data_IF_137222851903
#
_entry.id   IF_137222851903
#
_cell.length_a   1.000
_cell.length_b   1.000
_cell.length_c   1.000
_cell.angle_alpha   90.00
_cell.angle_beta   90.00
_cell.angle_gamma   90.00
#
_symmetry.space_group_name_H-M   'P 1'
#
loop_
_entity.id
_entity.type
_entity.pdbx_description
1 polymer ?
#
# COMPACT_ATOMS: atom_id res chain seq x y z
N UNK A 1 -3.87 5.41 4.60
CA UNK A 1 -2.05 4.55 4.36
C UNK A 1 -1.26 4.88 5.59
N UNK A 2 -0.86 5.82 5.32
CA UNK A 2 0.67 6.87 6.31
C UNK A 2 0.13 6.29 7.66
N UNK A 3 -0.56 6.94 8.53
CA UNK A 3 -0.83 6.42 9.66
C UNK A 3 -0.98 4.77 10.09
N UNK A 4 -1.36 3.97 9.06
CA UNK A 4 -1.81 2.13 9.19
C UNK A 4 -0.04 1.94 8.88
N UNK A 5 0.74 2.54 7.96
CA UNK A 5 1.98 2.24 7.70
C UNK A 5 2.24 0.49 7.26
N UNK A 6 1.30 -0.23 6.50
CA UNK A 6 1.63 -1.68 6.42
C UNK A 6 2.52 -1.72 5.29
N UNK A 7 3.62 -2.89 5.71
CA UNK A 7 4.42 -3.30 5.18
C UNK A 7 4.71 -4.80 5.69
N UNK A 8 5.92 -5.23 5.29
CA UNK A 8 6.62 -6.69 5.72
C UNK A 8 7.59 -6.54 6.31
N UNK A 9 7.92 -7.10 7.55
CA UNK A 9 9.11 -7.33 8.53
C UNK A 9 9.76 -8.50 7.66
N UNK A 10 11.10 -8.18 7.47
CA UNK A 10 12.06 -9.17 6.49
C UNK A 10 12.83 -9.36 7.97
N UNK A 11 13.96 -10.50 7.63
CA UNK A 11 14.63 -11.39 8.22
C UNK A 11 16.05 -10.19 8.11
N UNK A 12 16.29 -10.25 9.52
CA UNK A 12 17.60 -9.46 9.82
C UNK A 12 17.45 -7.96 10.38
N UNK A 13 15.70 -7.65 10.11
CA UNK A 13 15.50 -6.09 10.60
C UNK A 13 15.03 -5.74 12.53
N UNK A 14 14.91 -7.19 12.86
CA UNK A 14 14.94 -6.92 14.50
C UNK A 14 15.21 -8.63 15.29
N UNK A 15 15.25 -8.85 16.13
CA UNK A 15 16.30 -10.21 17.03
C UNK A 15 14.80 -10.83 16.69
N UNK A 16 14.68 -12.20 16.41
CA UNK A 16 14.31 -13.31 16.57
C UNK A 16 12.88 -13.28 15.32
N UNK A 17 13.26 -12.19 13.66
CA UNK A 17 12.55 -12.51 12.90
C UNK A 17 12.78 -13.77 12.14
N UNK A 18 12.21 -14.84 11.98
CA UNK A 18 12.41 -16.00 11.24
C UNK A 18 12.67 -15.43 9.83
N UNK A 19 12.94 -16.71 8.65
CA UNK A 19 13.22 -16.27 7.26
C UNK A 19 11.80 -15.69 6.44
N UNK A 20 10.53 -15.88 6.87
CA UNK A 20 9.35 -15.86 6.32
C UNK A 20 9.24 -14.51 6.87
N UNK A 21 8.54 -13.06 5.31
CA UNK A 21 8.16 -12.16 6.22
C UNK A 21 6.71 -12.26 6.94
N UNK A 22 6.80 -11.35 7.48
CA UNK A 22 5.80 -11.10 8.37
C UNK A 22 4.73 -9.48 8.05
N UNK A 23 3.26 -9.83 8.22
CA UNK A 23 2.55 -8.93 7.76
C UNK A 23 2.48 -7.87 9.27
N UNK A 24 2.97 -6.47 8.58
CA UNK A 24 3.15 -5.59 10.27
C UNK A 24 2.60 -4.24 9.56
N UNK A 25 1.58 -3.53 10.52
CA UNK A 25 1.42 -2.29 10.55
C UNK A 25 2.15 -1.45 11.64
N UNK A 26 3.12 -0.87 11.04
CA UNK A 26 4.35 -0.02 11.28
C UNK A 26 4.14 1.55 11.51
N UNK A 27 3.30 2.09 12.03
CA UNK A 27 2.34 3.33 11.82
C UNK A 27 3.78 4.51 11.47
N UNK A 28 2.72 5.52 10.62
CA UNK A 28 3.78 6.03 9.72
C UNK A 28 4.91 5.54 9.06
N UNK A 29 4.88 4.04 8.39
CA UNK A 29 6.04 3.70 8.43
C UNK A 29 7.51 3.21 9.08
N UNK A 30 7.33 3.82 10.71
CA UNK A 30 8.68 4.29 11.42
C UNK A 30 8.45 4.48 13.02
N UNK A 31 7.14 3.52 13.27
CA UNK A 31 6.46 3.60 14.87
C UNK A 31 7.56 3.43 15.68
N UNK A 32 8.88 2.64 15.88
CA UNK A 32 9.87 2.86 17.18
C UNK A 32 10.70 4.22 16.64
N UNK A 33 10.36 4.83 15.85
CA UNK A 33 11.10 6.51 16.32
C UNK A 33 9.93 6.96 16.13
N UNK A 34 8.83 6.81 16.57
CA UNK A 34 7.86 8.62 16.58
C UNK A 34 7.76 8.83 18.12
N UNK A 35 8.72 9.99 18.26
CA UNK A 35 8.42 10.52 20.48
C UNK A 35 6.61 11.12 20.19
N UNK A 36 5.98 11.65 19.52
CA UNK A 36 4.75 11.86 19.34
C UNK A 36 3.51 11.03 19.07
N UNK A 37 2.29 11.33 19.33
CA UNK A 37 1.38 10.37 18.64
C UNK A 37 1.18 10.63 17.20
N UNK A 38 0.80 9.41 16.61
CA UNK A 38 0.49 9.23 15.34
C UNK A 38 0.00 10.66 14.52
N UNK A 39 -0.93 10.50 15.05
CA UNK A 39 -2.27 11.55 14.14
C UNK A 39 -1.17 13.28 14.26
N UNK A 40 -0.54 13.81 14.97
CA UNK A 40 0.38 14.63 14.97
C UNK A 40 1.01 14.49 13.47
N UNK A 41 1.58 13.63 13.26
CA UNK A 41 2.57 12.94 12.00
C UNK A 41 1.72 13.29 10.77
N UNK A 42 0.37 12.47 10.90
CA UNK A 42 -0.60 12.15 10.15
C UNK A 42 -1.06 13.46 9.42
N UNK A 43 -1.60 14.75 10.60
CA UNK A 43 -1.70 16.01 10.21
C UNK A 43 -0.53 16.82 9.20
N UNK A 44 0.69 16.89 9.94
CA UNK A 44 1.35 17.47 9.30
C UNK A 44 2.05 17.12 7.76
N UNK A 45 1.71 15.70 7.81
CA UNK A 45 1.83 15.39 6.18
C UNK A 45 0.57 15.90 5.27
N UNK A 46 -0.46 15.71 5.73
CA UNK A 46 -1.91 15.95 5.54
C UNK A 46 -1.51 17.53 5.11
N UNK A 47 -1.11 18.42 5.94
CA UNK A 47 -0.74 19.97 5.60
C UNK A 47 0.32 20.21 4.41
N UNK A 48 1.25 19.81 4.30
CA UNK A 48 2.11 19.63 3.42
C UNK A 48 1.95 19.09 2.19
N UNK A 49 1.20 17.91 1.80
CA UNK A 49 0.64 17.52 0.53
C UNK A 49 -0.52 18.85 0.03
N UNK A 50 -1.29 19.33 1.18
CA UNK A 50 -2.14 19.75 0.46
C UNK A 50 -1.45 21.73 0.16
N UNK A 51 -0.65 22.28 0.69
CA UNK A 51 -0.07 23.44 0.68
C UNK A 51 1.39 23.24 -0.56
N UNK A 52 1.94 22.28 -1.18
CA UNK A 52 2.84 21.88 -2.25
C UNK A 52 2.29 21.00 -3.19
N UNK A 53 0.73 20.73 -2.88
CA UNK A 53 -0.46 20.17 -4.11
C UNK A 53 0.89 18.87 -4.69
N UNK A 54 0.89 17.94 -3.78
CA UNK A 54 1.91 16.57 -3.84
C UNK A 54 0.96 16.00 -4.62
N UNK A 55 1.40 14.74 -5.39
CA UNK A 55 0.36 13.66 -5.57
C UNK A 55 1.44 12.44 -4.97
N UNK A 56 0.71 11.74 -3.98
CA UNK A 56 1.07 10.42 -3.39
C UNK A 56 0.97 9.47 -4.01
N UNK A 57 1.79 8.48 -3.89
CA UNK A 57 1.78 7.04 -4.92
C UNK A 57 1.96 5.69 -3.75
N UNK A 58 1.46 4.79 -3.71
CA UNK A 58 1.78 3.66 -3.33
C UNK A 58 2.34 2.70 -4.29
N UNK A 59 3.32 2.00 -3.81
CA UNK A 59 4.22 1.20 -4.60
C UNK A 59 4.36 0.12 -3.76
N UNK A 60 3.58 -1.15 -4.49
CA UNK A 60 4.11 -2.63 -4.02
C UNK A 60 5.23 -3.01 -4.12
N UNK A 61 6.37 -3.69 -3.59
CA UNK A 61 7.93 -3.79 -3.84
C UNK A 61 7.90 -5.17 -2.94
N UNK A 62 6.87 -5.74 -2.52
CA UNK A 62 6.40 -6.77 -2.05
C UNK A 62 6.34 -8.26 -2.75
N UNK A 63 5.47 -8.67 -3.21
CA UNK A 63 4.97 -10.06 -3.74
C UNK A 63 3.70 -9.91 -4.66
N UNK A 64 3.45 -10.25 -5.73
CA UNK A 64 2.42 -10.37 -6.72
C UNK A 64 2.03 -12.15 -7.30
N UNK A 65 1.13 -12.50 -7.90
CA UNK A 65 0.59 -13.93 -8.06
C UNK A 65 0.47 -14.96 -6.90
N UNK A 66 0.04 -14.53 -5.78
CA UNK A 66 -0.30 -15.25 -4.63
C UNK A 66 0.73 -14.58 -3.02
N UNK A 67 0.28 -15.46 -1.92
CA UNK A 67 1.35 -14.98 -0.91
C UNK A 67 2.21 -14.88 -0.71
N UNK A 68 3.56 -15.20 -0.28
CA UNK A 68 4.88 -16.07 0.14
C UNK A 68 4.78 -17.21 0.13
N UNK A 69 5.20 -17.46 -0.51
CA UNK A 69 5.84 -19.02 -1.17
C UNK A 69 5.03 -19.92 -2.06
N UNK A 70 3.85 -18.77 -2.51
CA UNK A 70 3.42 -19.35 -3.97
C UNK A 70 3.21 -18.01 -4.74
N UNK A 71 3.27 -16.58 -4.72
CA UNK A 71 3.59 -15.64 -5.41
C UNK A 71 5.34 -15.43 -5.47
N UNK A 72 5.54 -14.56 -6.44
CA UNK A 72 6.94 -13.85 -6.64
C UNK A 72 6.99 -12.46 -6.10
N UNK A 73 8.06 -12.28 -6.14
CA UNK A 73 8.58 -10.87 -5.52
C UNK A 73 8.37 -10.01 -6.46
N UNK A 74 7.90 -8.69 -6.72
CA UNK A 74 7.41 -8.20 -7.68
C UNK A 74 9.11 -7.61 -8.32
N UNK A 75 9.11 -7.82 -9.99
CA UNK A 75 10.17 -7.87 -10.82
C UNK A 75 10.52 -6.12 -10.52
N UNK A 76 12.06 -6.13 -10.03
CA UNK A 76 12.93 -4.76 -10.13
C UNK A 76 12.32 -3.80 -11.10
N UNK A 77 12.61 -4.65 -12.45
CA UNK A 77 12.43 -3.49 -13.41
C UNK A 77 10.87 -2.84 -13.58
N UNK A 78 10.37 -3.57 -13.15
CA UNK A 78 8.48 -3.05 -13.24
C UNK A 78 8.51 -2.29 -11.77
N UNK A 79 8.66 -2.22 -10.87
CA UNK A 79 9.15 -1.85 -9.61
C UNK A 79 9.96 0.17 -10.07
N UNK A 80 11.29 -0.13 -10.90
CA UNK A 80 11.70 1.08 -11.69
C UNK A 80 11.17 1.87 -12.55
N UNK A 81 10.54 0.92 -13.36
CA UNK A 81 9.30 1.92 -14.49
C UNK A 81 8.45 2.46 -13.69
N UNK A 82 7.72 1.93 -13.02
CA UNK A 82 6.31 2.65 -12.28
C UNK A 82 7.17 3.82 -11.28
N UNK A 83 8.30 4.09 -10.57
CA UNK A 83 9.08 4.76 -9.97
C UNK A 83 9.18 6.03 -11.00
N UNK A 84 9.60 5.57 -12.54
CA UNK A 84 10.27 6.86 -13.70
C UNK A 84 8.54 7.38 -13.70
N UNK A 85 8.40 6.59 -14.31
CA UNK A 85 6.65 7.09 -14.47
C UNK A 85 6.29 8.16 -13.72
N UNK A 86 6.31 7.46 -12.44
CA UNK A 86 5.79 8.91 -11.66
C UNK A 86 6.40 9.85 -11.27
N UNK A 87 8.39 9.59 -11.53
CA UNK A 87 8.73 11.06 -11.48
C UNK A 87 8.88 11.86 -12.64
N UNK A 88 8.78 11.44 -13.74
CA UNK A 88 8.50 12.23 -14.85
C UNK A 88 7.19 12.52 -15.63
N UNK A 89 6.32 12.28 -14.46
CA UNK A 89 4.96 13.06 -14.34
C UNK A 89 3.73 12.25 -15.47
N UNK A 90 4.43 11.11 -16.45
CA UNK A 90 3.62 10.26 -17.15
C UNK A 90 2.21 9.27 -16.67
N UNK A 91 3.05 8.59 -15.37
CA UNK A 91 2.31 8.20 -14.89
C UNK A 91 0.70 9.03 -13.75
N UNK A 92 0.38 10.33 -13.75
CA UNK A 92 -0.78 10.73 -13.68
C UNK A 92 -1.61 10.89 -14.87
N UNK A 93 -1.11 10.88 -16.09
CA UNK A 93 -2.05 10.69 -17.38
C UNK A 93 -2.46 9.40 -17.89
N UNK A 94 -1.69 8.69 -16.79
CA UNK A 94 -1.89 7.13 -17.68
C UNK A 94 -3.53 6.55 -16.85
N UNK A 95 -4.09 5.86 -17.70
CA UNK A 95 -5.64 5.24 -17.53
C UNK A 95 -5.64 4.64 -16.24
N UNK A 96 -6.62 4.89 -15.67
CA UNK A 96 -6.88 4.24 -14.02
C UNK A 96 -8.22 3.69 -14.19
N UNK A 97 -7.85 3.02 -13.31
CA UNK A 97 -8.88 1.93 -12.50
C UNK A 97 -9.32 2.54 -10.89
N UNK A 98 -10.47 2.26 -10.50
CA UNK A 98 -11.00 2.20 -9.11
C UNK A 98 -10.48 0.96 -8.85
N UNK A 99 -9.50 0.71 -7.90
CA UNK A 99 -9.70 0.05 -6.55
C UNK A 99 -10.70 -0.50 -5.77
N UNK A 100 -11.81 -2.04 -6.07
CA UNK A 100 -13.32 -1.85 -5.71
C UNK A 100 -12.77 -2.35 -4.05
N UNK A 101 -12.04 -3.01 -3.80
CA UNK A 101 -11.70 -3.18 -1.75
C UNK A 101 -11.13 -1.87 -1.47
N UNK A 102 -9.88 -1.60 -2.09
CA UNK A 102 -9.16 -0.54 -1.50
C UNK A 102 -9.59 1.01 -1.60
N UNK A 103 -10.37 1.83 -2.42
CA UNK A 103 -10.44 2.64 -3.14
C UNK A 103 -9.78 3.14 -3.68
N UNK A 104 -8.47 3.03 -3.66
CA UNK A 104 -7.39 4.07 -4.63
C UNK A 104 -7.22 3.38 -6.22
N UNK A 105 -6.98 4.61 -6.36
CA UNK A 105 -7.16 4.65 -7.92
C UNK A 105 -5.72 3.74 -8.97
N UNK A 106 -5.79 2.68 -9.73
CA UNK A 106 -4.53 2.41 -10.17
C UNK A 106 -4.37 2.31 -11.63
N UNK A 107 -2.81 2.50 -12.25
CA UNK A 107 -3.22 2.48 -13.34
C UNK A 107 -3.50 1.27 -14.37
N UNK A 108 -3.67 1.10 -15.09
CA UNK A 108 -4.18 -0.54 -16.29
C UNK A 108 -3.49 -0.31 -17.71
N UNK A 109 -2.16 0.54 -17.54
CA UNK A 109 -1.11 0.58 -18.62
C UNK A 109 -0.29 1.60 -18.24
N UNK A 110 1.18 1.07 -18.47
CA UNK A 110 2.15 1.59 -18.02
C UNK A 110 3.43 0.93 -19.04
N UNK A 111 4.08 2.01 -20.24
CA UNK A 111 5.08 1.97 -20.93
C UNK A 111 6.43 0.78 -20.43
N UNK A 112 6.42 -0.64 -20.97
CA UNK A 112 7.64 -1.57 -20.30
C UNK A 112 7.00 -1.99 -18.76
N UNK A 113 5.78 -1.87 -18.70
CA UNK A 113 4.86 -2.82 -17.43
C UNK A 113 3.98 -3.79 -17.99
N UNK A 114 4.31 -5.28 -17.52
CA UNK A 114 3.16 -5.62 -17.69
C UNK A 114 1.52 -5.70 -16.73
N UNK A 115 0.77 -5.00 -17.76
CA UNK A 115 -0.33 -4.91 -17.96
C UNK A 115 -1.24 -5.61 -16.56
N UNK A 116 -0.68 -6.95 -16.36
CA UNK A 116 -1.17 -7.61 -15.46
C UNK A 116 -0.97 -7.67 -14.03
N UNK A 117 0.27 -7.24 -13.92
CA UNK A 117 1.25 -6.71 -13.02
C UNK A 117 0.56 -5.27 -12.45
N UNK A 118 -0.22 -4.70 -13.27
CA UNK A 118 -1.38 -3.37 -12.61
C UNK A 118 -2.17 -3.74 -11.83
N UNK A 119 -2.95 -5.20 -12.27
CA UNK A 119 -4.25 -5.53 -11.58
C UNK A 119 -3.92 -7.42 -11.25
N UNK A 120 -3.26 -6.51 -9.59
CA UNK A 120 -2.97 -8.03 -8.94
C UNK A 120 -3.71 -9.09 -8.67
N UNK A 121 -5.04 -9.28 -9.01
CA UNK A 121 -5.74 -10.20 -9.14
C UNK A 121 -5.52 -11.22 -10.51
N UNK A 122 -5.52 -10.68 -11.63
CA UNK A 122 -4.47 -10.80 -12.61
C UNK A 122 -3.31 -11.72 -12.61
N UNK A 123 -2.67 -11.86 -11.78
CA UNK A 123 -1.64 -12.13 -11.07
C UNK A 123 -1.48 -13.43 -10.46
N UNK A 124 -2.74 -13.69 -9.84
CA UNK A 124 -3.03 -14.88 -9.26
C UNK A 124 -3.71 -16.43 -9.88
N UNK A 125 -2.99 -17.59 -9.45
CA UNK A 125 -3.54 -18.51 -10.14
C UNK A 125 -5.26 -18.70 -10.08
N UNK A 126 -5.60 -18.58 -9.01
CA UNK A 126 -7.10 -18.51 -8.05
C UNK A 126 -7.48 -17.25 -7.82
N UNK A 127 -8.44 -16.39 -8.90
CA UNK A 127 -8.85 -14.88 -8.54
C UNK A 127 -9.80 -14.83 -7.21
N UNK A 128 -10.21 -16.20 -6.99
CA UNK A 128 -11.18 -16.06 -5.49
C UNK A 128 -10.39 -16.25 -4.48
N UNK A 129 -9.50 -16.74 -4.46
CA UNK A 129 -7.94 -16.89 -3.53
C UNK A 129 -7.48 -15.47 -3.46
N UNK A 130 -7.30 -14.69 -4.20
CA UNK A 130 -7.25 -13.07 -4.49
C UNK A 130 -8.21 -12.65 -3.99
N UNK A 131 -9.44 -12.74 -4.32
CA UNK A 131 -10.56 -11.52 -3.14
C UNK A 131 -10.75 -12.17 -1.70
N UNK A 132 -10.68 -13.43 -1.53
CA UNK A 132 -10.32 -14.03 0.17
C UNK A 132 -9.09 -13.16 0.54
N UNK A 133 -7.92 -13.41 -0.08
CA UNK A 133 -6.92 -12.66 0.51
C UNK A 133 -7.21 -10.70 0.63
N UNK A 134 -7.83 -10.33 0.02
CA UNK A 134 -8.02 -8.93 -0.07
C UNK A 134 -8.64 -8.75 0.90
N UNK A 135 -10.24 -9.09 0.70
CA UNK A 135 -10.89 -9.22 1.75
C UNK A 135 -10.32 -8.86 3.20
N UNK A 136 -8.95 -10.24 3.55
CA UNK A 136 -8.66 -10.35 5.00
C UNK A 136 -7.44 -8.91 5.18
N UNK A 137 -7.09 -8.64 4.52
CA UNK A 137 -6.30 -7.57 4.12
C UNK A 137 -7.12 -6.25 4.48
N UNK A 138 -8.15 -5.83 3.75
CA UNK A 138 -9.09 -4.80 4.38
C UNK A 138 -9.84 -4.76 5.56
N UNK A 139 -10.14 -6.06 6.11
CA UNK A 139 -10.47 -6.16 7.82
C UNK A 139 -9.05 -5.62 8.57
N UNK A 140 -8.06 -6.62 8.41
CA UNK A 140 -7.19 -5.95 9.21
C UNK A 140 -6.73 -4.58 9.35
N UNK A 141 -6.89 -3.82 8.08
CA UNK A 141 -6.56 -2.31 7.90
C UNK A 141 -7.99 -1.89 8.65
N UNK A 142 -9.45 -2.19 8.55
CA UNK A 142 -10.19 -1.58 9.61
C UNK A 142 -9.83 -1.98 10.95
N UNK A 143 -9.52 -3.32 11.39
CA UNK A 143 -9.15 -2.90 12.66
C UNK A 143 -8.20 -2.53 13.25
N UNK A 144 -7.21 -2.50 12.58
CA UNK A 144 -5.70 -1.34 13.00
C UNK A 144 -5.82 0.12 13.12
N UNK A 145 -6.95 0.51 11.73
CA UNK A 145 -6.91 1.98 11.96
C UNK A 145 -8.02 2.11 13.20
N UNK A 146 -8.83 1.87 13.60
CA UNK A 146 -9.91 1.98 14.90
C UNK A 146 -9.29 2.74 16.09
N UNK A 147 -8.02 2.34 16.32
CA UNK A 147 -7.23 2.91 17.41
C UNK A 147 -6.67 4.81 16.89
N UNK A 148 -6.94 5.27 15.70
CA UNK A 148 -7.10 6.45 15.18
C UNK A 148 -8.33 7.49 14.71
N UNK A 149 -9.39 6.63 14.52
CA UNK A 149 -10.35 7.35 14.48
C UNK A 149 -10.75 8.69 15.24
N UNK A 150 -10.89 8.74 16.63
CA UNK A 150 -10.86 9.52 17.62
C UNK A 150 -9.84 11.00 17.01
N UNK A 151 -8.93 10.58 16.49
CA UNK A 151 -7.87 11.98 16.24
C UNK A 151 -8.06 12.23 14.06
N UNK A 152 -8.64 11.94 13.66
CA UNK A 152 -8.63 11.87 12.37
C UNK A 152 -9.96 12.77 11.56
N UNK A 153 -9.73 13.30 10.32
CA UNK A 153 -11.14 13.48 10.26
C UNK A 153 -11.78 13.20 9.50
N UNK A 154 -13.27 13.13 9.38
CA UNK A 154 -14.51 12.21 8.41
C UNK A 154 -13.96 12.16 6.84
N UNK A 155 -12.86 12.72 6.85
CA UNK A 155 -12.45 12.56 5.22
C UNK A 155 -11.62 11.17 5.14
N UNK A 156 -10.35 11.21 6.55
CA UNK A 156 -9.86 9.95 6.15
C UNK A 156 -10.42 9.00 6.71
N UNK A 157 -11.35 9.08 7.72
CA UNK A 157 -12.05 7.57 7.86
C UNK A 157 -12.92 7.35 6.85
N UNK A 158 -13.75 8.43 5.99
CA UNK A 158 -13.83 7.86 4.32
C UNK A 158 -12.98 6.97 3.27
N UNK A 159 -12.18 7.49 3.78
CA UNK A 159 -10.72 6.58 3.00
C UNK A 159 -10.47 4.89 3.48
N UNK A 160 -11.16 4.68 4.45
CA UNK A 160 -11.44 2.96 4.77
C UNK A 160 -11.60 2.36 3.85
N UNK A 161 -10.87 0.93 3.52
CA UNK A 161 -11.18 0.22 2.58
C UNK A 161 -12.39 -0.72 2.98
N UNK A 162 -13.04 -1.17 1.75
CA UNK A 162 -14.58 -2.10 1.87
C UNK A 162 -14.24 -3.65 2.46
N UNK A 163 -14.16 -3.47 3.50
CA UNK A 163 -13.94 -4.83 4.51
C UNK A 163 -14.93 -5.74 4.43
#
# INVERSE_FOLDING_TARGET
HFLSGFTAKVAGTEKGLGKEPQPTFSTCFGAPFMPRHPSEYGKLLGELIERHDVTCWLVNTGWTGGPYGEGSRMPIKATRALLSAALDGSLKSAPMRRDETFGFDAPTKVAGVDDRILNPRETWRDPKAYDEQAAKLAKMFVENFAKFEPYVSDGVKKAAPKA
#
